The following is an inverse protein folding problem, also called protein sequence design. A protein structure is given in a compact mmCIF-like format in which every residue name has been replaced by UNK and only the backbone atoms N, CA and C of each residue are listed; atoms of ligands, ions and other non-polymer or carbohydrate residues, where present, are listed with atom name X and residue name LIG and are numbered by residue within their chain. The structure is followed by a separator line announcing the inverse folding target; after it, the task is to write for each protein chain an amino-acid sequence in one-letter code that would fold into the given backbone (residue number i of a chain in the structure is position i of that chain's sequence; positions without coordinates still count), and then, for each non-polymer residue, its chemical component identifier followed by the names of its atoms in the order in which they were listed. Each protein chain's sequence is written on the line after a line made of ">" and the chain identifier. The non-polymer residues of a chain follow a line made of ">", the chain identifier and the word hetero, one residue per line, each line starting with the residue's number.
data_IF_000779184703
#
_entry.id   IF_000779184703
#
_cell.length_a   1.000
_cell.length_b   1.000
_cell.length_c   1.000
_cell.angle_alpha   90.00
_cell.angle_beta   90.00
_cell.angle_gamma   90.00
#
_symmetry.space_group_name_H-M   'P 1'
#
loop_
_entity.id
_entity.type
_entity.pdbx_description
1 polymer ?
#
# COMPACT_ATOMS: atom_id res chain seq x y z
N UNK A 1 16.98 4.69 10.73
CA UNK A 1 16.62 4.13 9.00
C UNK A 1 15.66 3.32 9.37
N UNK A 2 14.41 3.55 8.84
CA UNK A 2 13.43 2.96 8.78
C UNK A 2 13.23 1.96 7.41
N UNK A 3 13.02 0.71 7.39
CA UNK A 3 12.92 -0.46 6.49
C UNK A 3 11.52 -1.21 6.55
N UNK A 4 10.82 -0.76 5.92
CA UNK A 4 9.20 -1.16 6.02
C UNK A 4 9.03 -2.13 5.42
N UNK A 5 8.26 -3.58 5.52
CA UNK A 5 8.18 -4.50 4.86
C UNK A 5 7.20 -4.03 3.71
N UNK A 6 6.10 -3.76 4.02
CA UNK A 6 5.11 -2.85 3.48
C UNK A 6 4.55 -1.50 3.50
N UNK A 7 4.01 -0.88 2.10
CA UNK A 7 3.35 0.36 2.51
C UNK A 7 1.88 0.31 2.42
N UNK A 8 1.09 0.86 2.22
CA UNK A 8 -0.62 1.36 2.36
C UNK A 8 -0.40 2.56 2.13
N UNK A 9 -1.42 2.58 0.69
CA UNK A 9 -1.21 3.83 0.22
C UNK A 9 -2.78 4.44 0.11
N UNK A 10 -3.66 5.13 0.48
CA UNK A 10 -5.10 5.61 0.31
C UNK A 10 -5.31 6.88 -0.93
N UNK A 11 -5.74 6.30 -1.87
CA UNK A 11 -6.23 6.99 -3.00
C UNK A 11 -7.14 6.68 -3.70
N UNK A 12 -8.33 7.36 -4.30
CA UNK A 12 -9.61 6.99 -5.10
C UNK A 12 -8.65 7.06 -6.33
N UNK A 13 -10.02 6.17 -7.37
CA UNK A 13 -9.89 5.46 -8.58
C UNK A 13 -9.46 6.59 -9.21
N UNK A 14 -10.61 7.98 -8.99
CA UNK A 14 -10.17 9.50 -10.05
C UNK A 14 -9.52 10.31 -9.13
N UNK A 15 -8.12 9.83 -8.86
CA UNK A 15 -6.98 10.54 -8.72
C UNK A 15 -6.59 11.84 -9.67
N UNK A 16 -6.89 12.77 -10.25
CA UNK A 16 -6.38 13.60 -11.33
C UNK A 16 -5.11 13.95 -10.47
N UNK A 17 -4.72 13.85 -9.12
CA UNK A 17 -3.37 15.18 -9.04
C UNK A 17 -2.21 13.82 -8.85
N UNK A 18 -2.09 12.41 -9.73
CA UNK A 18 -1.07 11.81 -10.46
C UNK A 18 -0.42 11.21 -9.42
N UNK A 19 -1.24 10.86 -8.11
CA UNK A 19 -0.59 10.17 -6.91
C UNK A 19 -0.92 8.78 -6.86
N UNK A 20 -0.37 7.79 -6.82
CA UNK A 20 1.24 8.17 -6.43
C UNK A 20 2.22 7.59 -7.30
N UNK A 21 3.32 8.49 -7.29
CA UNK A 21 4.04 9.16 -8.43
C UNK A 21 4.42 7.73 -8.58
N UNK A 22 4.87 8.09 -9.85
CA UNK A 22 5.73 6.41 -10.68
C UNK A 22 7.09 6.41 -10.03
N UNK A 23 7.79 6.94 -9.64
CA UNK A 23 9.30 7.54 -8.88
C UNK A 23 9.16 7.02 -7.31
N UNK A 24 7.81 7.10 -6.95
CA UNK A 24 7.69 6.76 -5.67
C UNK A 24 7.31 5.14 -5.23
N UNK A 25 6.59 4.84 -6.73
CA UNK A 25 6.27 3.06 -6.38
C UNK A 25 7.47 2.79 -7.08
N UNK A 26 8.90 3.17 -7.98
CA UNK A 26 9.81 2.31 -8.56
C UNK A 26 10.71 2.46 -7.02
N UNK A 27 10.63 3.65 -6.13
CA UNK A 27 11.55 3.08 -5.02
C UNK A 27 10.96 2.49 -4.12
N UNK A 28 9.88 2.03 -3.89
CA UNK A 28 9.21 1.58 -3.31
C UNK A 28 9.23 -0.56 -3.82
N UNK A 29 9.53 -0.70 -5.20
CA UNK A 29 9.68 -1.73 -5.21
C UNK A 29 10.85 -1.82 -5.29
N UNK A 30 12.15 -1.32 -5.30
CA UNK A 30 13.71 -1.22 -5.17
C UNK A 30 13.95 -1.48 -4.32
N UNK A 31 13.00 -1.15 -2.92
CA UNK A 31 13.38 -1.12 -1.39
C UNK A 31 13.14 -2.29 -1.10
N UNK A 32 12.29 -3.36 -1.90
CA UNK A 32 11.14 -4.64 -1.52
C UNK A 32 9.98 -4.87 -0.96
N UNK A 33 9.29 -3.40 -0.96
CA UNK A 33 8.76 -2.99 -0.31
C UNK A 33 7.10 -3.31 -0.62
N UNK A 34 6.52 -3.93 -0.34
CA UNK A 34 5.19 -4.81 -0.92
C UNK A 34 4.28 -3.42 -0.60
N UNK A 35 3.67 -3.06 -2.01
CA UNK A 35 2.60 -2.26 -2.10
C UNK A 35 1.46 -2.43 -1.87
N UNK A 36 0.27 -1.71 -1.01
CA UNK A 36 -1.26 -1.85 -1.13
C UNK A 36 -1.68 -0.42 -1.42
N UNK A 37 -2.57 -0.66 -2.65
CA UNK A 37 -3.91 1.10 -2.86
C UNK A 37 -4.83 0.73 -2.90
N UNK A 38 -5.74 1.57 -2.51
CA UNK A 38 -7.31 1.40 -2.22
C UNK A 38 -7.88 2.04 -3.63
N UNK A 39 -7.02 2.18 -4.43
CA UNK A 39 -7.69 2.63 -5.69
C UNK A 39 -7.30 1.20 -6.80
N UNK A 40 -6.72 0.07 -6.44
CA UNK A 40 -6.46 -0.89 -6.73
C UNK A 40 -7.22 -2.25 -6.37
N UNK A 41 -6.75 -2.12 -4.90
CA UNK A 41 -7.44 -3.18 -4.10
C UNK A 41 -8.94 -2.88 -3.27
N UNK A 42 -9.71 -1.89 -2.83
CA UNK A 42 -10.74 -1.52 -2.32
C UNK A 42 -9.95 -1.24 -0.89
N UNK A 43 -10.98 -1.60 -0.28
CA UNK A 43 -10.84 -1.56 1.45
C UNK A 43 -9.41 -2.39 1.53
N UNK A 44 -8.49 -1.76 2.46
CA UNK A 44 -7.65 -2.80 3.07
C UNK A 44 -7.65 -2.71 4.37
N UNK A 45 -7.31 -4.10 5.19
CA UNK A 45 -7.92 -4.59 6.32
C UNK A 45 -6.35 -4.71 6.92
N UNK A 46 -5.80 -4.13 8.15
CA UNK A 46 -4.59 -4.84 8.76
C UNK A 46 -5.10 -5.43 9.71
N UNK A 47 -5.23 -6.48 10.46
CA UNK A 47 -5.51 -7.49 11.44
C UNK A 47 -4.16 -7.48 12.05
N UNK A 48 -4.32 -7.20 13.70
CA UNK A 48 -2.69 -7.33 14.70
C UNK A 48 -4.04 -8.37 16.07
N UNK A 49 -3.17 -9.27 16.32
CA UNK A 49 -3.27 -9.85 17.56
C UNK A 49 -2.23 -8.92 18.59
N UNK A 50 -1.57 -8.17 18.42
CA UNK A 50 -0.24 -7.41 19.26
C UNK A 50 0.94 -8.19 18.75
N UNK A 51 1.30 -9.40 18.31
CA UNK A 51 2.26 -9.88 18.29
C UNK A 51 2.30 -9.98 16.49
N UNK A 52 1.67 -10.28 16.06
CA UNK A 52 1.38 -10.83 14.62
C UNK A 52 0.37 -9.83 14.07
N UNK A 53 1.06 -9.85 12.42
CA UNK A 53 -0.13 -9.14 11.84
C UNK A 53 -0.33 -9.39 10.21
N UNK A 54 -2.00 -9.11 9.67
CA UNK A 54 -2.03 -9.50 8.54
C UNK A 54 -2.54 -8.83 7.51
N UNK A 55 -2.41 -8.54 5.98
CA UNK A 55 -3.28 -7.97 5.41
C UNK A 55 -3.88 -8.10 4.47
N UNK A 56 -5.38 -7.61 4.83
CA UNK A 56 -6.59 -8.13 3.92
C UNK A 56 -6.74 -7.07 2.54
N UNK A 57 -6.83 -7.64 1.84
CA UNK A 57 -7.42 -6.76 0.63
C UNK A 57 -8.41 -7.08 -0.44
N UNK A 58 -9.58 -5.80 -0.26
CA UNK A 58 -10.58 -6.10 -0.47
C UNK A 58 -10.84 -6.60 -1.92
N UNK A 59 -11.64 -7.66 -2.67
CA UNK A 59 -11.81 -7.97 -3.93
C UNK A 59 -11.98 -6.30 -4.42
N UNK A 60 -11.95 -5.99 -5.59
CA UNK A 60 -12.46 -4.76 -6.18
C UNK A 60 -12.43 -5.48 -7.95
#
# INVERSE_FOLDING_TARGET
>A
MVRPDYAVISVSDDNSFGHPSSRTLKRMERLGIKVFRTDQQGMITLISDGLNWQIEPGLK
#
